data_IF_370619739880
#
_entry.id   IF_370619739880
#
_cell.length_a   1.000
_cell.length_b   1.000
_cell.length_c   1.000
_cell.angle_alpha   90.00
_cell.angle_beta   90.00
_cell.angle_gamma   90.00
#
_symmetry.space_group_name_H-M   'P 1'
#
loop_
_entity.id
_entity.type
_entity.pdbx_description
1 polymer ?
#
# COMPACT_ATOMS: atom_id res chain seq x y z
N UNK A 1 -6.45 -3.89 -8.66
CA UNK A 1 -7.78 -4.46 -8.68
C UNK A 1 -8.12 -5.71 -7.83
N UNK A 2 -7.30 -6.48 -7.20
CA UNK A 2 -7.68 -8.03 -6.57
C UNK A 2 -7.90 -7.17 -5.37
N UNK A 3 -7.10 -6.55 -4.09
CA UNK A 3 -7.17 -6.67 -3.07
C UNK A 3 -8.55 -5.35 -2.98
N UNK A 4 -8.16 -4.01 -3.12
CA UNK A 4 -9.33 -2.45 -2.95
C UNK A 4 -10.66 -3.46 -3.05
N UNK A 5 -11.74 -4.08 -4.03
CA UNK A 5 -12.34 -4.70 -3.61
C UNK A 5 -13.13 -5.39 -2.55
N UNK A 6 -12.36 -5.81 -1.83
CA UNK A 6 -12.33 -6.04 -0.65
C UNK A 6 -12.60 -5.43 0.81
N UNK A 7 -12.00 -4.46 0.81
CA UNK A 7 -11.97 -2.89 1.36
C UNK A 7 -13.57 -2.99 1.72
N UNK A 8 -13.64 -2.66 3.39
CA UNK A 8 -15.04 -2.18 3.85
C UNK A 8 -14.84 -1.42 5.20
N UNK A 9 -16.53 -0.50 5.12
CA UNK A 9 -16.32 -0.05 6.69
C UNK A 9 -15.67 1.37 6.39
N UNK A 10 -14.98 1.83 7.60
CA UNK A 10 -13.91 2.94 7.42
C UNK A 10 -12.69 2.30 7.10
N UNK A 11 -12.19 3.24 5.35
CA UNK A 11 -11.42 2.66 5.07
C UNK A 11 -9.72 3.90 5.26
N UNK A 12 -8.51 3.28 5.47
CA UNK A 12 -7.28 3.85 5.15
C UNK A 12 -6.96 3.59 4.44
N UNK A 13 -6.63 4.29 3.08
CA UNK A 13 -5.32 4.11 1.78
C UNK A 13 -4.57 4.87 2.09
N UNK A 14 -3.40 4.49 2.24
CA UNK A 14 -1.91 4.78 2.66
C UNK A 14 -1.33 4.63 0.80
N UNK A 15 -0.67 6.27 0.66
CA UNK A 15 -0.45 6.11 -0.67
C UNK A 15 -1.42 6.93 -1.94
N UNK A 16 -2.39 7.14 -1.40
CA UNK A 16 -3.70 7.75 -2.33
C UNK A 16 -2.99 8.26 -3.61
N UNK A 17 -1.65 9.11 -3.61
CA UNK A 17 -1.22 9.18 -5.12
C UNK A 17 -2.26 10.29 -6.27
N UNK A 18 -2.29 9.54 -7.09
CA UNK A 18 -3.50 10.34 -8.27
C UNK A 18 -5.22 9.50 -8.06
N UNK A 19 -4.88 8.64 -7.01
CA UNK A 19 -6.31 7.91 -6.85
C UNK A 19 -6.72 7.25 -7.55
N UNK A 20 -5.55 6.25 -7.86
CA UNK A 20 -5.89 5.26 -8.80
C UNK A 20 -6.75 4.22 -8.42
N UNK A 21 -7.09 3.80 -7.31
CA UNK A 21 -7.75 2.82 -6.45
C UNK A 21 -9.09 3.26 -6.50
N UNK A 22 -10.04 4.49 -6.86
CA UNK A 22 -10.80 5.09 -6.29
C UNK A 22 -12.01 4.35 -7.07
N UNK A 23 -11.87 4.15 -8.65
CA UNK A 23 -12.85 3.62 -9.11
C UNK A 23 -13.55 1.83 -8.62
N UNK A 24 -12.27 1.27 -7.80
CA UNK A 24 -12.42 0.12 -7.74
C UNK A 24 -12.97 -0.31 -6.06
N UNK A 25 -13.03 0.65 -5.32
CA UNK A 25 -13.93 0.50 -4.23
C UNK A 25 -15.54 0.33 -4.38
N UNK A 26 -16.12 -0.51 -3.79
CA UNK A 26 -17.28 -1.31 -3.25
C UNK A 26 -18.11 -0.06 -2.24
N UNK A 27 -19.30 0.76 -3.57
CA UNK A 27 -19.83 1.65 -2.66
C UNK A 27 -20.67 0.92 -1.64
N UNK A 28 -21.07 -0.29 -1.54
CA UNK A 28 -22.26 -0.75 -0.78
C UNK A 28 -21.54 -1.26 0.36
N UNK A 29 -20.43 -1.57 0.35
CA UNK A 29 -19.35 -2.25 1.19
C UNK A 29 -18.22 -0.98 1.99
N UNK A 30 -18.12 0.08 1.41
CA UNK A 30 -17.32 1.06 2.08
C UNK A 30 -17.88 2.44 2.49
N UNK A 31 -17.90 2.66 3.48
CA UNK A 31 -18.51 3.93 4.19
C UNK A 31 -17.92 5.35 4.12
N UNK A 32 -16.18 5.28 4.27
CA UNK A 32 -15.66 6.65 4.43
C UNK A 32 -13.92 5.78 3.87
N UNK A 33 -13.54 7.14 2.79
CA UNK A 33 -11.98 6.89 2.95
C UNK A 33 -11.09 7.64 3.40
N UNK A 34 -10.04 7.54 4.15
CA UNK A 34 -8.94 8.82 4.22
C UNK A 34 -7.70 8.32 3.81
N UNK A 35 -7.56 9.05 2.87
CA UNK A 35 -6.61 8.94 2.06
C UNK A 35 -5.19 9.87 2.42
N UNK A 36 -4.09 8.76 2.81
CA UNK A 36 -3.18 9.77 3.45
C UNK A 36 -1.89 9.27 2.16
N UNK A 37 -1.24 10.87 1.71
CA UNK A 37 -0.01 10.65 1.10
C UNK A 37 0.53 12.11 1.18
N UNK A 38 2.17 11.74 1.50
CA UNK A 38 2.80 13.50 1.72
C UNK A 38 2.81 13.98 0.32
N UNK A 39 2.32 13.38 -1.01
CA UNK A 39 2.93 13.77 -1.84
C UNK A 39 1.32 15.04 -2.50
N UNK A 40 1.28 16.02 -1.59
CA UNK A 40 0.03 16.87 -1.89
C UNK A 40 -0.22 17.77 -3.20
N UNK A 41 1.05 17.86 -4.35
CA UNK A 41 1.07 18.00 -5.70
C UNK A 41 -0.33 17.21 -6.26
N UNK A 42 0.05 15.73 -5.81
CA UNK A 42 -0.81 14.40 -6.40
C UNK A 42 -2.89 14.87 -5.96
N UNK A 43 -3.07 15.65 -5.01
CA UNK A 43 -4.21 15.61 -4.49
C UNK A 43 -5.13 16.27 -5.82
N UNK A 44 -4.99 17.08 -6.17
CA UNK A 44 -5.65 17.42 -6.91
C UNK A 44 -6.48 16.69 -8.60
N UNK A 45 -4.96 15.63 -8.72
CA UNK A 45 -5.51 14.49 -9.95
C UNK A 45 -6.71 13.86 -8.92
N UNK A 46 -6.13 13.18 -7.65
CA UNK A 46 -7.00 12.45 -6.87
C UNK A 46 -8.52 12.99 -6.69
N UNK A 47 -8.61 14.61 -6.34
CA UNK A 47 -9.85 14.85 -5.75
C UNK A 47 -10.69 14.57 -7.58
N UNK A 48 -10.34 14.81 -8.87
CA UNK A 48 -11.12 14.07 -9.86
C UNK A 48 -11.80 12.93 -9.96
N UNK A 49 -10.99 11.89 -9.28
CA UNK A 49 -11.12 10.30 -9.60
C UNK A 49 -11.94 10.14 -8.20
N UNK A 50 -12.09 11.04 -7.36
CA UNK A 50 -12.93 11.09 -5.73
C UNK A 50 -14.23 11.30 -6.12
N UNK A 51 -14.08 12.42 -6.69
CA UNK A 51 -15.42 13.12 -7.57
C UNK A 51 -16.12 12.04 -8.57
N UNK A 52 -16.05 11.61 -9.17
CA UNK A 52 -16.07 10.54 -10.08
C UNK A 52 -16.81 9.19 -9.40
N UNK A 53 -15.93 8.78 -8.64
CA UNK A 53 -16.51 7.66 -7.57
C UNK A 53 -17.41 7.69 -6.38
N UNK A 54 -17.61 9.17 -6.42
CA UNK A 54 -18.93 9.43 -5.53
C UNK A 54 -18.83 8.58 -3.50
N UNK A 55 -17.78 8.65 -3.32
CA UNK A 55 -17.18 8.18 -1.83
C UNK A 55 -17.05 9.07 -1.32
N UNK A 56 -17.43 9.35 0.16
CA UNK A 56 -16.76 10.32 1.21
C UNK A 56 -15.09 9.92 1.24
N UNK A 57 -14.45 11.13 0.37
CA UNK A 57 -12.62 11.03 0.81
C UNK A 57 -12.27 12.33 1.23
N UNK A 58 -11.76 11.92 2.42
CA UNK A 58 -10.84 13.01 2.76
C UNK A 58 -9.11 12.52 2.77
N UNK A 59 -8.72 13.76 2.04
CA UNK A 59 -6.87 13.27 1.56
C UNK A 59 -6.59 14.19 2.77
N UNK A 60 -5.51 13.46 3.33
CA UNK A 60 -4.25 14.12 4.65
C UNK A 60 -2.87 14.03 3.58
N UNK A 61 -2.39 15.18 3.95
CA UNK A 61 -0.92 15.24 3.50
C UNK A 61 0.25 15.37 4.35
N UNK A 62 0.40 13.71 5.09
CA UNK A 62 1.31 13.19 6.22
C UNK A 62 1.61 11.88 6.00
N UNK A 63 2.99 11.43 6.48
CA UNK A 63 3.59 10.40 6.11
C UNK A 63 2.79 9.14 6.85
N UNK A 64 2.57 7.88 6.49
CA UNK A 64 2.64 7.11 6.81
C UNK A 64 3.12 6.24 8.35
N UNK A 65 4.30 6.71 8.46
CA UNK A 65 4.98 6.35 9.70
C UNK A 65 4.73 7.12 10.61
N UNK A 66 3.55 7.68 10.79
CA UNK A 66 3.05 8.60 11.67
C UNK A 66 1.58 8.67 11.40
N UNK A 67 0.34 8.27 11.62
CA UNK A 67 -0.61 8.07 11.15
C UNK A 67 -1.78 9.17 12.62
N UNK A 68 -2.10 9.92 11.92
CA UNK A 68 -2.58 11.37 12.65
C UNK A 68 -4.21 11.21 13.28
N UNK A 69 -4.14 9.63 13.90
CA UNK A 69 -6.05 9.20 13.81
C UNK A 69 -5.61 8.10 15.17
N UNK A 70 -6.59 7.97 16.03
CA UNK A 70 -6.94 7.29 17.07
C UNK A 70 -6.21 5.87 16.80
N UNK A 71 -6.36 4.87 17.55
CA UNK A 71 -6.14 3.36 17.94
C UNK A 71 -7.43 2.97 17.41
N UNK A 72 -7.52 1.85 16.80
CA UNK A 72 -9.14 1.03 16.52
C UNK A 72 -10.02 2.29 15.69
N UNK A 73 -9.52 2.93 14.61
CA UNK A 73 -10.23 3.94 14.11
C UNK A 73 -10.94 3.20 12.32
N UNK A 74 -9.92 2.40 11.73
CA UNK A 74 -10.09 1.81 10.72
C UNK A 74 -10.83 0.22 10.76
N UNK A 75 -11.55 -0.16 9.98
CA UNK A 75 -11.73 -1.48 9.80
C UNK A 75 -11.04 -2.37 8.21
N UNK A 76 -10.54 -1.64 7.55
CA UNK A 76 -9.69 -1.62 6.68
C UNK A 76 -8.61 -0.67 6.48
N UNK A 77 -7.42 -1.29 5.96
CA UNK A 77 -6.47 -0.53 5.61
C UNK A 77 -5.87 -1.03 4.13
N UNK A 78 -5.51 0.17 3.05
CA UNK A 78 -5.08 -0.65 2.06
C UNK A 78 -4.02 0.20 1.41
N UNK A 79 -2.97 -0.49 1.19
CA UNK A 79 -1.74 -0.49 0.88
C UNK A 79 -1.41 -0.94 -1.02
N UNK A 80 -0.95 -0.25 -1.60
CA UNK A 80 -0.49 -0.49 -3.19
C UNK A 80 0.24 0.46 -3.73
N UNK A 81 1.61 -0.36 -3.81
CA UNK A 81 3.19 0.08 -4.99
C UNK A 81 3.39 1.43 -4.00
N UNK A 82 3.30 1.49 -2.87
CA UNK A 82 3.62 2.49 -1.69
C UNK A 82 4.40 1.73 -0.65
N UNK A 83 4.80 0.97 -0.09
CA UNK A 83 5.54 0.03 0.76
C UNK A 83 7.13 0.46 0.17
N UNK A 84 7.17 0.11 -1.32
CA UNK A 84 8.31 0.47 -1.44
C UNK A 84 9.22 1.59 -1.84
N UNK A 85 8.54 2.91 -1.25
CA UNK A 85 8.64 4.54 -1.25
C UNK A 85 8.96 4.84 0.33
N UNK A 86 8.19 4.10 1.21
CA UNK A 86 8.31 4.80 2.55
C UNK A 86 9.90 4.52 3.21
N UNK A 87 10.16 5.58 3.77
CA UNK A 87 11.45 5.60 4.25
C UNK A 87 11.65 4.54 5.60
N UNK A 88 10.86 4.13 6.79
CA UNK A 88 10.65 3.40 7.42
C UNK A 88 9.47 2.42 6.85
N UNK A 89 9.21 1.60 6.35
CA UNK A 89 8.15 0.28 6.36
C UNK A 89 7.45 -0.05 7.08
N UNK A 90 8.25 -0.39 8.13
CA UNK A 90 8.34 -0.94 9.48
C UNK A 90 7.32 -0.29 10.23
N UNK A 91 7.93 1.10 10.59
CA UNK A 91 7.39 1.93 11.44
C UNK A 91 5.72 2.19 11.05
N UNK A 92 5.85 2.46 9.29
CA UNK A 92 4.44 2.80 8.64
C UNK A 92 3.55 1.90 9.10
N UNK A 93 3.92 0.33 8.37
CA UNK A 93 2.83 -1.03 8.70
C UNK A 93 2.67 -1.34 10.46
N UNK A 94 3.29 -0.78 11.40
CA UNK A 94 3.18 -0.82 12.83
C UNK A 94 1.87 0.34 13.15
N UNK A 95 2.19 1.47 12.56
CA UNK A 95 1.14 2.35 12.48
C UNK A 95 -0.22 2.34 11.74
N UNK A 96 -0.31 1.52 10.78
CA UNK A 96 -1.33 0.85 9.81
C UNK A 96 -2.15 -0.20 10.93
N UNK A 97 -1.00 -0.90 11.81
CA UNK A 97 -1.60 -1.93 12.28
C UNK A 97 -2.76 -1.07 13.81
N UNK A 98 -2.21 -0.22 14.45
CA UNK A 98 -2.14 0.48 15.69
C UNK A 98 -3.56 0.64 15.04
N UNK A 99 -3.87 1.54 13.84
CA UNK A 99 -5.14 2.24 13.84
C UNK A 99 -6.23 1.40 12.85
N UNK A 100 -5.79 -0.16 12.88
CA UNK A 100 -7.13 -1.01 12.51
C UNK A 100 -7.25 -1.28 13.87
N UNK A 101 -9.00 -1.80 13.95
CA UNK A 101 -9.83 -2.20 15.01
C UNK A 101 -9.19 -3.66 14.49
N UNK A 102 -9.77 -4.43 16.05
CA UNK A 102 -9.73 -5.42 16.37
C UNK A 102 -10.28 -6.94 14.93
N UNK A 103 -9.82 -7.40 14.48
CA UNK A 103 -9.74 -8.17 13.18
C UNK A 103 -10.58 -7.67 12.16
N UNK A 104 -10.02 -6.13 12.13
CA UNK A 104 -9.54 -5.58 10.80
C UNK A 104 -8.49 -5.80 10.33
N UNK A 105 -8.70 -5.43 8.85
CA UNK A 105 -7.50 -5.80 7.69
C UNK A 105 -6.71 -4.79 7.03
N UNK A 106 -5.34 -5.23 7.06
CA UNK A 106 -4.44 -4.55 5.62
C UNK A 106 -4.39 -5.31 4.63
N UNK A 107 -5.42 -4.77 3.41
CA UNK A 107 -4.92 -5.35 2.27
C UNK A 107 -4.07 -4.69 1.38
N UNK A 108 -3.04 -5.09 0.95
CA UNK A 108 -1.80 -4.86 0.05
C UNK A 108 -1.26 -5.68 -1.57
N UNK A 109 -0.83 -4.80 -2.46
CA UNK A 109 -0.36 -5.34 -3.41
C UNK A 109 0.60 -4.47 -3.82
N UNK A 110 1.92 -4.97 -3.70
CA UNK A 110 3.48 -4.59 -4.01
C UNK A 110 4.13 -5.17 -4.66
N UNK A 111 5.53 -4.47 -4.59
CA UNK A 111 6.27 -5.22 -5.98
C UNK A 111 7.21 -5.22 -4.90
N UNK A 112 8.27 -6.62 -4.64
CA UNK A 112 9.39 -6.40 -3.74
C UNK A 112 10.10 -7.57 -4.70
N UNK A 113 10.98 -8.08 -3.55
CA UNK A 113 11.93 -9.13 -3.97
C UNK A 113 11.66 -10.32 -4.69
N UNK A 114 11.91 -11.04 -5.28
CA UNK A 114 11.60 -11.96 -6.66
C UNK A 114 12.61 -12.80 -5.99
N UNK A 115 11.46 -14.43 -5.86
CA UNK A 115 12.16 -15.49 -5.04
C UNK A 115 13.37 -15.90 -6.25
N UNK A 116 13.58 -16.08 -7.13
CA UNK A 116 14.95 -16.36 -8.57
C UNK A 116 16.40 -15.42 -7.97
N UNK A 117 17.07 -16.27 -7.24
CA UNK A 117 18.17 -15.81 -6.68
C UNK A 117 18.61 -14.93 -8.08
N UNK A 118 18.76 -15.34 -9.05
CA UNK A 118 19.40 -14.33 -9.89
C UNK A 118 18.78 -13.22 -10.31
N UNK A 119 17.49 -13.19 -10.21
CA UNK A 119 16.28 -11.51 -10.32
C UNK A 119 16.92 -10.70 -8.93
N UNK A 120 16.54 -11.58 -8.13
CA UNK A 120 16.98 -10.77 -6.70
C UNK A 120 18.74 -9.90 -6.69
N UNK A 121 19.29 -11.25 -7.10
CA UNK A 121 20.97 -10.12 -7.07
C UNK A 121 20.86 -9.06 -8.52
N UNK A 122 20.28 -8.72 -9.39
CA UNK A 122 19.77 -7.69 -10.27
C UNK A 122 19.12 -6.85 -9.81
N UNK A 123 18.07 -6.91 -8.90
CA UNK A 123 17.32 -6.03 -7.98
C UNK A 123 18.43 -5.61 -6.83
N UNK A 124 19.25 -6.01 -6.36
CA UNK A 124 20.38 -5.57 -5.60
C UNK A 124 21.43 -4.80 -6.15
N UNK A 125 21.96 -5.51 -7.26
CA UNK A 125 22.62 -4.06 -8.06
C UNK A 125 22.32 -2.98 -8.78
N UNK A 126 20.76 -3.40 -8.93
CA UNK A 126 20.37 -1.98 -9.80
C UNK A 126 19.86 -0.74 -8.61
N UNK A 127 19.44 -1.45 -7.66
CA UNK A 127 18.81 -0.65 -6.29
C UNK A 127 19.40 0.74 -6.09
N UNK A 128 20.72 0.78 -6.19
CA UNK A 128 21.02 2.13 -5.50
C UNK A 128 21.33 2.82 -6.60
N UNK A 129 21.07 2.70 -7.82
CA UNK A 129 20.74 3.72 -9.26
C UNK A 129 19.14 3.87 -9.35
N UNK A 130 18.13 2.77 -9.20
CA UNK A 130 16.86 2.98 -9.19
C UNK A 130 16.30 4.08 -8.25
N UNK A 131 16.58 3.80 -7.07
CA UNK A 131 16.34 4.70 -6.00
C UNK A 131 16.64 6.18 -5.98
N UNK A 132 16.92 6.44 -7.07
CA UNK A 132 17.91 8.05 -7.03
C UNK A 132 16.81 8.75 -8.15
N UNK A 133 16.37 7.69 -8.92
CA UNK A 133 15.41 8.39 -10.26
C UNK A 133 13.90 7.53 -10.26
N UNK A 134 13.50 7.42 -9.23
CA UNK A 134 12.47 5.89 -9.22
C UNK A 134 11.62 6.83 -7.91
N UNK A 135 12.32 8.12 -7.40
CA UNK A 135 11.28 8.48 -6.39
C UNK A 135 11.66 7.72 -4.80
N UNK A 136 12.70 7.15 -4.94
CA UNK A 136 13.11 6.69 -3.48
C UNK A 136 12.27 5.19 -3.55
N UNK A 137 11.89 4.79 -4.54
CA UNK A 137 11.07 3.16 -4.66
C UNK A 137 12.37 2.04 -4.45
N UNK A 138 12.23 1.09 -4.02
CA UNK A 138 12.92 -0.17 -4.03
C UNK A 138 12.26 -1.29 -4.21
N UNK A 139 12.84 -2.01 -5.32
CA UNK A 139 12.64 -3.44 -6.14
C UNK A 139 12.95 -4.05 -5.75
N UNK A 140 13.75 -4.49 -4.24
CA UNK A 140 14.13 -5.90 -3.49
C UNK A 140 13.59 -5.79 -2.14
N UNK A 141 12.65 -4.86 -1.78
CA UNK A 141 11.81 -4.96 -0.56
C UNK A 141 11.28 -6.09 0.03
N UNK A 142 11.66 -6.88 0.38
CA UNK A 142 10.95 -7.98 1.18
C UNK A 142 9.48 -8.01 1.72
N UNK A 143 8.69 -8.17 1.02
CA UNK A 143 7.66 -7.57 1.84
C UNK A 143 6.67 -8.42 2.88
N UNK A 144 6.92 -10.04 2.56
CA UNK A 144 6.13 -11.11 3.91
C UNK A 144 7.27 -10.69 4.90
N UNK A 145 8.32 -10.17 5.23
CA UNK A 145 9.39 -9.94 6.41
C UNK A 145 8.91 -8.54 6.99
N UNK A 146 8.72 -7.78 6.08
CA UNK A 146 8.15 -6.43 6.97
C UNK A 146 6.73 -6.63 6.96
N UNK A 147 6.01 -7.28 7.04
CA UNK A 147 4.52 -7.80 8.10
C UNK A 147 4.90 -8.19 8.93
N UNK A 148 5.87 -9.42 8.48
CA UNK A 148 5.85 -10.20 9.82
C UNK A 148 7.18 -9.37 10.83
N UNK A 149 8.02 -8.80 10.68
CA UNK A 149 8.37 -7.33 11.53
C UNK A 149 7.72 -6.38 12.36
N UNK A 150 6.28 -6.21 11.08
CA UNK A 150 5.25 -4.64 12.16
C UNK A 150 3.83 -5.84 12.81
N UNK A 151 4.39 -6.88 12.87
CA UNK A 151 3.55 -8.05 13.49
C UNK A 151 2.01 -8.73 12.60
N UNK A 152 1.85 -8.52 11.61
CA UNK A 152 0.79 -8.68 10.56
C UNK A 152 1.13 -10.66 10.36
N UNK A 153 0.38 -11.45 10.78
CA UNK A 153 -0.06 -12.52 10.08
C UNK A 153 -0.50 -12.48 8.50
N UNK A 154 -0.31 -13.25 7.65
CA UNK A 154 -0.51 -12.85 6.28
C UNK A 154 -1.05 -14.47 5.90
N UNK A 155 -1.56 -15.23 5.87
CA UNK A 155 -2.74 -16.39 5.75
C UNK A 155 -2.46 -17.11 4.10
N UNK A 156 -3.03 -15.63 3.82
CA UNK A 156 -3.03 -16.35 2.00
C UNK A 156 -2.15 -15.07 1.44
N UNK A 157 -0.85 -15.12 1.46
CA UNK A 157 0.07 -14.67 0.23
C UNK A 157 0.08 -15.23 -1.28
N UNK A 158 -0.44 -14.45 -2.19
CA UNK A 158 -0.49 -14.44 -3.35
C UNK A 158 1.26 -13.98 -3.98
N UNK A 159 1.58 -14.67 -4.92
CA UNK A 159 2.87 -13.73 -5.51
C UNK A 159 2.35 -14.22 -7.13
N UNK A 160 3.20 -13.24 -8.02
CA UNK A 160 3.37 -13.18 -9.55
C UNK A 160 4.38 -12.54 -9.79
N UNK A 161 5.03 -12.96 -11.08
CA UNK A 161 5.32 -11.79 -12.03
C UNK A 161 4.37 -11.43 -13.21
N UNK A 162 4.13 -9.88 -12.97
CA UNK A 162 3.84 -9.66 -14.20
C UNK A 162 4.09 -9.28 -15.23
N UNK A 163 3.82 -8.53 -16.42
CA UNK A 163 3.91 -8.40 -17.77
C UNK A 163 5.52 -7.33 -17.81
N UNK A 164 6.29 -7.82 -18.57
CA UNK A 164 7.46 -6.85 -18.58
C UNK A 164 9.08 -7.12 -17.42
N UNK A 165 9.86 -5.91 -16.85
CA UNK A 165 11.16 -7.11 -16.91
C UNK A 165 10.94 -7.48 -15.84
N UNK A 166 11.81 -8.86 -15.69
CA UNK A 166 11.44 -9.60 -14.30
C UNK A 166 11.90 -8.78 -12.95
N UNK A 167 12.71 -8.17 -12.99
CA UNK A 167 13.45 -7.12 -11.96
C UNK A 167 12.65 -6.54 -11.30
N UNK A 168 11.60 -5.67 -11.89
CA UNK A 168 10.56 -5.05 -11.60
C UNK A 168 9.05 -5.38 -11.39
N UNK A 169 8.98 -6.82 -11.90
CA UNK A 169 7.03 -7.49 -12.01
C UNK A 169 7.09 -8.18 -11.50
N UNK A 170 8.07 -8.66 -10.11
CA UNK A 170 7.36 -9.68 -9.12
C UNK A 170 6.53 -9.01 -7.60
N UNK A 171 5.43 -9.39 -7.89
CA UNK A 171 4.38 -8.94 -6.79
C UNK A 171 4.00 -9.82 -5.94
N UNK A 172 3.66 -9.12 -4.78
CA UNK A 172 2.67 -9.78 -3.49
C UNK A 172 1.73 -8.69 -3.33
N UNK A 173 0.54 -9.61 -3.27
CA UNK A 173 -0.49 -9.55 -2.52
C UNK A 173 -1.84 -10.47 -1.71
N UNK A 174 -2.61 -9.70 -1.00
CA UNK A 174 -3.04 -10.44 0.05
C UNK A 174 -3.58 -9.71 1.14
N UNK A 175 -4.64 -10.57 2.21
CA UNK A 175 -5.00 -10.00 3.22
C UNK A 175 -4.16 -10.47 4.56
N UNK A 176 -3.63 -9.04 5.09
CA UNK A 176 -2.95 -9.51 6.28
C UNK A 176 -3.58 -8.79 7.58
N UNK A 177 -3.65 -9.83 8.90
CA UNK A 177 -4.06 -9.38 10.29
C UNK A 177 -3.53 -9.40 11.20
#
# INVERSE_FOLDING_TARGET
QKVVPLAHGRVLEVGVGTGLNMPYYDKARVRQITGLDPAMELHPRAQRRIAAAGLPVELVGLSAERIPRADASFDTVVVTYTLCTIPDPVAALREMRRVLVPGGALLFCEHGRAPDAGVARWQDRLQPLWGRFSGGCHLNRDIPALLDAAGFECPALHTRYLSGPRVMTFNYWGEAR
#
